data_IF_512084210315
#
_entry.id   IF_512084210315
#
_cell.length_a   1.000
_cell.length_b   1.000
_cell.length_c   1.000
_cell.angle_alpha   90.00
_cell.angle_beta   90.00
_cell.angle_gamma   90.00
#
_symmetry.space_group_name_H-M   'P 1'
#
loop_
_entity.id
_entity.type
_entity.pdbx_description
1 polymer ?
#
# COMPACT_ATOMS: atom_id res chain seq x y z
N UNK A 1 1.44 -22.41 -4.66
CA UNK A 1 1.24 -21.18 -4.90
C UNK A 1 0.84 -20.82 -3.59
N UNK A 2 1.13 -19.63 -2.96
CA UNK A 2 0.89 -19.22 -1.87
C UNK A 2 -0.75 -18.60 -1.80
N UNK A 3 -1.19 -17.76 -1.34
CA UNK A 3 -2.10 -17.31 -1.39
C UNK A 3 -2.53 -16.00 -1.59
N UNK A 4 -0.69 -15.31 -1.60
CA UNK A 4 -0.48 -14.33 -2.16
C UNK A 4 0.13 -14.33 -3.48
N UNK A 5 0.70 -15.03 -3.83
CA UNK A 5 0.84 -15.79 -5.29
C UNK A 5 -0.49 -15.51 -6.36
N UNK A 6 -1.33 -16.37 -5.53
CA UNK A 6 -3.10 -16.42 -6.41
C UNK A 6 -3.14 -14.90 -6.83
N UNK A 7 -3.19 -14.27 -5.26
CA UNK A 7 -3.91 -12.69 -5.61
C UNK A 7 -3.00 -11.97 -6.44
N UNK A 8 -1.72 -11.99 -7.16
CA UNK A 8 -0.24 -11.68 -8.00
C UNK A 8 -1.37 -11.93 -9.01
N UNK A 9 -1.41 -13.29 -9.43
CA UNK A 9 -1.70 -13.86 -10.21
C UNK A 9 -3.39 -14.10 -11.02
N UNK A 10 -3.80 -13.30 -9.93
CA UNK A 10 -6.00 -12.92 -10.42
C UNK A 10 -6.48 -14.03 -9.90
N UNK A 11 -6.00 -15.17 -9.34
CA UNK A 11 -6.44 -16.35 -9.25
C UNK A 11 -7.48 -16.42 -7.97
N UNK A 12 -8.45 -17.42 -7.51
CA UNK A 12 -9.25 -17.14 -6.18
C UNK A 12 -7.89 -17.31 -5.04
N UNK A 13 -8.02 -16.92 -4.22
CA UNK A 13 -7.23 -16.95 -2.97
C UNK A 13 -8.07 -16.49 -1.89
N UNK A 14 -7.39 -16.92 -0.93
CA UNK A 14 -7.82 -16.50 0.78
C UNK A 14 -7.67 -15.21 1.22
N UNK A 15 -9.24 -14.56 0.72
CA UNK A 15 -8.61 -12.81 1.60
C UNK A 15 -8.20 -12.79 2.87
N UNK A 16 -8.10 -13.83 4.18
CA UNK A 16 -7.84 -14.11 5.39
C UNK A 16 -6.80 -14.09 5.60
N UNK A 17 -5.78 -14.77 4.42
CA UNK A 17 -4.54 -15.37 4.43
C UNK A 17 -3.56 -14.41 5.55
N UNK A 18 -2.76 -15.06 6.49
CA UNK A 18 -1.98 -14.13 7.09
C UNK A 18 -0.86 -13.19 6.13
N UNK A 19 -0.33 -13.80 4.90
CA UNK A 19 0.63 -13.02 4.15
C UNK A 19 -0.20 -11.57 3.55
N UNK A 20 -1.40 -12.09 3.02
CA UNK A 20 -2.14 -11.11 2.44
C UNK A 20 -2.96 -10.49 3.44
N UNK A 21 -3.35 -10.46 4.42
CA UNK A 21 -3.84 -9.83 6.02
C UNK A 21 -2.35 -8.42 5.76
N UNK A 22 -1.40 -9.12 6.05
CA UNK A 22 0.16 -7.85 6.17
C UNK A 22 0.06 -6.90 5.10
N UNK A 23 -0.11 -7.50 3.94
CA UNK A 23 0.31 -6.25 2.91
C UNK A 23 -1.23 -5.36 3.31
N UNK A 24 -2.71 -5.89 3.11
CA UNK A 24 -3.78 -5.08 3.39
C UNK A 24 -3.91 -3.92 4.60
N UNK A 25 -3.21 -4.64 5.92
CA UNK A 25 -2.94 -4.05 6.94
C UNK A 25 -1.70 -2.57 6.77
N UNK A 26 -0.14 -3.06 6.03
CA UNK A 26 0.80 -2.23 5.39
C UNK A 26 -0.28 -1.39 4.77
N UNK A 27 -0.76 -1.26 4.01
CA UNK A 27 -1.52 -0.31 2.92
C UNK A 27 -2.39 0.75 3.98
N UNK A 28 -2.96 0.04 4.84
CA UNK A 28 -4.23 0.63 5.61
C UNK A 28 -2.85 2.00 6.60
N UNK A 29 -2.11 1.31 6.47
CA UNK A 29 -0.69 2.10 7.80
C UNK A 29 -0.49 3.65 7.01
N UNK A 30 -0.11 3.16 6.17
CA UNK A 30 0.54 3.88 4.93
C UNK A 30 -0.39 5.49 4.33
N UNK A 31 -1.56 4.68 4.12
CA UNK A 31 -2.95 5.64 4.07
C UNK A 31 -3.39 6.68 5.06
N UNK A 32 -3.21 6.10 6.31
CA UNK A 32 -3.37 7.10 7.36
C UNK A 32 -1.79 7.76 7.86
N UNK A 33 -0.66 7.62 7.51
CA UNK A 33 0.34 8.55 7.33
C UNK A 33 0.38 9.44 6.50
N UNK A 34 -0.23 8.92 5.31
CA UNK A 34 -0.79 9.82 4.06
C UNK A 34 -1.48 10.84 4.46
N UNK A 35 -2.40 10.30 5.02
CA UNK A 35 -3.84 11.25 5.28
C UNK A 35 -3.97 12.69 6.07
N UNK A 36 -2.61 12.13 7.44
CA UNK A 36 -2.33 12.96 8.22
C UNK A 36 -1.05 14.32 8.16
N UNK A 37 -0.81 14.32 7.15
CA UNK A 37 0.01 15.03 6.35
C UNK A 37 -0.61 16.10 6.10
N UNK A 38 -0.55 17.43 6.36
CA UNK A 38 -0.84 18.83 6.14
C UNK A 38 -1.70 19.08 4.85
N UNK A 39 -2.47 19.58 4.31
CA UNK A 39 -3.18 19.44 3.13
C UNK A 39 -2.16 19.92 1.91
N UNK A 40 -1.54 21.25 2.66
CA UNK A 40 -0.61 22.13 1.84
C UNK A 40 0.91 21.84 1.95
N UNK A 41 1.46 20.87 2.76
CA UNK A 41 2.70 19.80 2.80
C UNK A 41 2.82 19.24 1.51
N UNK A 42 2.97 19.58 0.09
CA UNK A 42 3.21 18.87 -1.35
C UNK A 42 4.13 18.14 -0.78
N UNK A 43 5.30 18.61 -0.46
CA UNK A 43 6.36 17.83 -0.23
C UNK A 43 6.55 16.45 0.88
N UNK A 44 5.99 17.10 1.59
CA UNK A 44 5.63 15.36 2.76
C UNK A 44 4.60 14.54 1.90
N UNK A 45 4.04 14.79 1.56
CA UNK A 45 2.82 14.17 0.61
C UNK A 45 3.54 13.82 -0.50
N UNK A 46 4.39 14.39 -1.10
CA UNK A 46 5.19 13.44 -2.44
C UNK A 46 6.07 12.02 -1.84
N UNK A 47 6.93 12.68 -0.42
CA UNK A 47 7.62 11.61 0.22
C UNK A 47 6.53 10.18 0.73
N UNK A 48 6.09 10.33 1.36
CA UNK A 48 4.94 9.35 1.57
C UNK A 48 4.29 8.49 0.56
N UNK A 49 4.23 9.08 -1.06
CA UNK A 49 3.84 8.93 -1.71
C UNK A 49 4.56 7.32 -2.65
N UNK A 50 5.75 8.12 -2.32
CA UNK A 50 7.35 7.24 -2.87
C UNK A 50 7.49 6.24 -1.51
N UNK A 51 7.05 6.12 -0.42
CA UNK A 51 7.24 5.31 0.67
C UNK A 51 5.92 4.35 0.54
N UNK A 52 4.72 4.96 0.18
CA UNK A 52 3.88 3.27 0.16
C UNK A 52 3.61 2.72 -1.27
N UNK A 53 4.03 3.77 -2.43
CA UNK A 53 3.38 3.04 -3.62
C UNK A 53 4.94 2.23 -4.30
N UNK A 54 4.84 1.06 -5.04
CA UNK A 54 6.14 0.77 -5.65
C UNK A 54 6.71 1.64 -6.83
N UNK A 55 6.03 2.95 -7.36
CA UNK A 55 6.46 3.53 -8.09
C UNK A 55 5.83 5.01 -8.07
N UNK A 56 6.09 6.08 -8.10
CA UNK A 56 5.69 6.96 -8.19
C UNK A 56 6.35 8.48 -9.24
N UNK A 57 5.34 9.28 -10.10
CA UNK A 57 5.98 9.48 -11.33
C UNK A 57 6.40 10.82 -11.06
N UNK A 58 7.35 11.76 -11.80
CA UNK A 58 7.61 12.68 -11.33
C UNK A 58 7.06 14.07 -11.45
N UNK A 59 7.34 14.96 -10.20
CA UNK A 59 6.57 16.12 -9.95
C UNK A 59 6.37 17.51 -10.62
#
# INVERSE_FOLDING_TARGET
>A
MTELEKLEAGLEYCYDDPEVEAGKENAIIQCRKYNAIDDLDYEGQYEQLKEMFGSVGEK
#
